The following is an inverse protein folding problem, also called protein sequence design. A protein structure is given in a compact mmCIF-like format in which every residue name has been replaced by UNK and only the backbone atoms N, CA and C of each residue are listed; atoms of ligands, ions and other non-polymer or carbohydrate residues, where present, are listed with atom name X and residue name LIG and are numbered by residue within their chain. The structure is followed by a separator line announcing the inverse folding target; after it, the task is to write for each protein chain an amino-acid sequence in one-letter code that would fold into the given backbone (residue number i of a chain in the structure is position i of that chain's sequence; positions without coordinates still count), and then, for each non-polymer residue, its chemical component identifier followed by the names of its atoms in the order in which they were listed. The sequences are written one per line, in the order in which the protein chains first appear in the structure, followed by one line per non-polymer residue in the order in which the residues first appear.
data_IF_145144243251
#
_entry.id   IF_145144243251
#
_cell.length_a   1.000
_cell.length_b   1.000
_cell.length_c   1.000
_cell.angle_alpha   90.00
_cell.angle_beta   90.00
_cell.angle_gamma   90.00
#
_symmetry.space_group_name_H-M   'P 1'
#
loop_
_entity.id
_entity.type
_entity.pdbx_description
1 polymer ?
#
# COMPACT_ATOMS: atom_id res chain seq x y z
N UNK A 1 10.96 -33.56 -24.10
CA UNK A 1 9.71 -32.51 -23.43
C UNK A 1 9.53 -32.84 -22.18
N UNK A 2 10.58 -32.17 -21.63
CA UNK A 2 10.57 -32.60 -19.79
C UNK A 2 9.79 -31.35 -19.12
N UNK A 3 9.09 -31.27 -18.38
CA UNK A 3 8.29 -30.78 -17.49
C UNK A 3 8.95 -29.37 -16.91
N UNK A 4 8.90 -28.21 -17.45
CA UNK A 4 9.17 -27.14 -17.05
C UNK A 4 9.03 -26.81 -15.43
N UNK A 5 10.03 -26.36 -15.03
CA UNK A 5 10.15 -26.40 -13.25
C UNK A 5 8.91 -25.71 -12.79
N UNK A 6 8.14 -25.81 -12.15
CA UNK A 6 7.33 -25.13 -11.54
C UNK A 6 7.83 -23.60 -10.75
N UNK A 7 7.19 -22.28 -10.62
CA UNK A 7 7.39 -21.10 -10.66
C UNK A 7 7.81 -21.11 -8.80
N UNK A 8 8.99 -20.92 -8.22
CA UNK A 8 8.72 -20.70 -6.75
C UNK A 8 8.06 -19.47 -6.74
N UNK A 9 7.00 -19.59 -5.64
CA UNK A 9 6.63 -18.31 -5.40
C UNK A 9 7.84 -17.15 -4.97
N UNK A 10 7.69 -15.84 -5.76
CA UNK A 10 8.86 -14.59 -5.59
C UNK A 10 8.93 -14.51 -4.03
N UNK A 11 10.13 -14.91 -3.34
CA UNK A 11 10.38 -14.26 -1.64
C UNK A 11 9.94 -13.15 -1.63
N UNK A 12 8.88 -12.75 -0.96
CA UNK A 12 8.47 -11.33 -0.73
C UNK A 12 9.94 -10.37 -0.47
N UNK A 13 10.72 -11.04 0.43
CA UNK A 13 12.13 -10.39 0.80
C UNK A 13 13.71 -9.57 -0.52
N UNK A 14 13.25 -10.45 -1.37
CA UNK A 14 14.54 -10.29 -2.56
C UNK A 14 14.64 -8.29 -2.96
N UNK A 15 13.32 -7.89 -3.06
CA UNK A 15 13.61 -6.60 -3.32
C UNK A 15 14.02 -5.28 -2.20
N UNK A 16 14.16 -5.99 -0.89
CA UNK A 16 14.24 -5.27 0.05
C UNK A 16 15.69 -4.62 0.15
N UNK A 17 16.52 -5.08 -0.46
CA UNK A 17 18.24 -5.29 -0.60
C UNK A 17 18.42 -4.04 -0.93
N UNK A 18 17.92 -3.55 -2.16
CA UNK A 18 18.40 -2.68 -3.14
C UNK A 18 17.78 -1.66 -2.70
N UNK A 19 17.11 -1.20 -2.48
CA UNK A 19 15.95 0.21 -1.96
C UNK A 19 15.76 0.38 -0.37
N UNK A 20 16.97 0.08 0.49
CA UNK A 20 16.32 -0.32 1.85
C UNK A 20 15.47 0.91 2.29
N UNK A 21 15.44 2.38 2.11
CA UNK A 21 14.92 3.74 2.42
C UNK A 21 13.41 3.48 1.46
N UNK A 22 13.29 3.08 0.41
CA UNK A 22 12.34 3.43 -0.34
C UNK A 22 10.70 2.41 -0.51
N UNK A 23 11.13 1.01 0.21
CA UNK A 23 10.58 0.48 0.20
C UNK A 23 9.83 0.16 1.42
N UNK A 24 10.15 0.69 2.43
CA UNK A 24 9.44 0.57 3.98
C UNK A 24 7.98 0.75 3.82
N UNK A 25 7.14 -0.10 3.09
CA UNK A 25 6.30 -0.62 4.00
C UNK A 25 6.08 -1.23 5.59
N UNK A 26 5.46 -0.15 6.01
CA UNK A 26 5.22 0.13 7.33
C UNK A 26 3.90 -1.11 7.56
N UNK A 27 4.50 -2.44 7.41
CA UNK A 27 2.81 -3.17 7.95
C UNK A 27 2.96 -2.95 9.47
N UNK A 28 1.85 -2.97 9.90
CA UNK A 28 1.19 -3.42 11.78
C UNK A 28 2.03 -4.28 11.72
N UNK A 29 2.96 -5.32 11.61
CA UNK A 29 3.75 -5.93 11.67
C UNK A 29 5.13 -6.01 11.86
N UNK A 30 5.44 -5.41 13.06
CA UNK A 30 7.10 -5.41 13.35
C UNK A 30 7.82 -6.51 13.07
N UNK A 31 8.69 -6.56 12.27
CA UNK A 31 9.70 -7.59 11.86
C UNK A 31 11.14 -6.58 13.41
N UNK A 32 12.26 -7.97 13.50
CA UNK A 32 12.89 -7.72 15.01
C UNK A 32 14.04 -6.13 14.43
N UNK A 33 13.80 -5.57 13.11
CA UNK A 33 14.78 -4.29 12.98
C UNK A 33 14.12 -2.92 12.14
N UNK A 34 12.54 -3.36 12.98
CA UNK A 34 11.30 -2.09 12.08
C UNK A 34 10.58 -1.49 13.61
N UNK A 35 11.00 -1.71 14.68
CA UNK A 35 10.46 -1.56 15.58
C UNK A 35 10.92 0.11 15.99
N UNK A 36 10.00 1.17 16.48
CA UNK A 36 10.50 2.18 17.53
C UNK A 36 11.96 2.14 18.54
N UNK A 37 11.73 0.95 18.93
CA UNK A 37 12.82 0.76 20.23
C UNK A 37 14.08 0.43 19.16
N UNK A 38 14.01 0.44 18.04
CA UNK A 38 15.36 -0.31 17.52
C UNK A 38 16.32 1.29 16.73
N UNK A 39 15.72 2.46 17.06
CA UNK A 39 16.57 3.43 16.39
C UNK A 39 16.31 4.39 17.66
N UNK A 40 17.18 5.78 17.58
CA UNK A 40 17.01 6.63 18.40
C UNK A 40 16.49 8.37 17.85
N UNK A 41 15.95 7.73 16.79
CA UNK A 41 15.63 9.07 15.42
C UNK A 41 14.10 8.63 15.84
N UNK A 42 13.15 9.76 15.52
CA UNK A 42 11.66 9.56 15.85
C UNK A 42 11.30 9.03 14.57
N UNK A 43 10.49 8.04 14.78
CA UNK A 43 10.03 7.03 13.57
C UNK A 43 8.53 7.84 13.02
N UNK A 44 8.18 7.46 11.88
CA UNK A 44 6.89 7.95 11.46
C UNK A 44 6.38 6.26 10.86
N UNK A 45 5.17 5.96 11.43
CA UNK A 45 4.26 4.51 11.10
C UNK A 45 3.63 5.26 9.33
N UNK A 46 3.79 4.31 8.68
CA UNK A 46 3.07 4.50 7.83
C UNK A 46 2.53 3.15 7.05
N UNK A 47 1.03 2.88 6.05
CA UNK A 47 0.51 1.53 5.91
C UNK A 47 -0.45 1.02 6.84
N UNK A 48 -1.87 1.27 5.98
CA UNK A 48 -2.57 0.23 6.49
C UNK A 48 -3.50 0.99 7.79
N UNK A 49 -3.29 2.16 8.33
CA UNK A 49 -3.54 2.90 8.97
C UNK A 49 -4.69 4.09 8.31
N UNK A 50 -6.09 3.93 8.62
CA UNK A 50 -7.11 4.72 7.41
C UNK A 50 -7.99 5.16 8.73
N UNK A 51 -7.81 5.27 9.91
CA UNK A 51 -8.75 5.62 10.78
C UNK A 51 -8.02 6.78 12.73
N UNK A 52 -8.75 6.84 13.47
CA UNK A 52 -7.80 7.58 14.36
C UNK A 52 -7.33 6.34 15.84
N UNK A 53 -8.42 5.72 15.80
CA UNK A 53 -7.88 3.92 16.06
C UNK A 53 -6.61 3.09 15.47
N UNK A 54 -6.48 3.48 14.53
CA UNK A 54 -5.13 2.71 13.55
C UNK A 54 -3.80 3.51 14.21
N UNK A 55 -3.91 5.09 13.85
CA UNK A 55 -3.42 6.36 14.62
C UNK A 55 -3.05 5.53 16.03
N UNK A 56 -4.06 6.15 17.27
CA UNK A 56 -3.44 5.62 18.80
C UNK A 56 -2.63 4.45 18.71
N UNK A 57 -3.12 2.99 17.93
CA UNK A 57 -2.38 1.64 17.98
C UNK A 57 -1.21 2.29 18.03
N UNK A 58 -0.47 2.93 16.55
CA UNK A 58 0.58 3.10 16.02
C UNK A 58 1.77 3.95 16.64
N UNK A 59 1.29 5.27 17.47
CA UNK A 59 1.56 5.86 18.56
C UNK A 59 1.86 4.97 19.53
N UNK A 60 1.03 4.03 20.58
CA UNK A 60 0.68 3.74 21.24
C UNK A 60 2.36 2.42 21.30
N UNK A 61 2.73 1.97 20.14
CA UNK A 61 3.88 1.05 19.33
C UNK A 61 4.83 1.86 19.44
N UNK A 62 5.12 3.20 19.66
CA UNK A 62 6.38 3.78 19.60
C UNK A 62 6.72 4.57 18.57
N UNK A 63 5.47 4.88 17.75
CA UNK A 63 5.63 5.91 16.66
C UNK A 63 5.44 7.23 16.86
N UNK A 64 6.16 8.33 16.59
CA UNK A 64 6.36 9.88 16.94
C UNK A 64 5.00 10.52 16.00
N UNK A 65 4.87 9.33 14.78
CA UNK A 65 3.75 10.56 13.50
C UNK A 65 3.64 8.98 12.81
N UNK A 66 2.02 9.77 11.75
CA UNK A 66 1.89 8.67 10.99
C UNK A 66 1.45 8.98 9.15
N UNK A 67 2.16 8.28 8.76
CA UNK A 67 1.24 9.22 7.42
C UNK A 67 0.32 7.81 6.63
N UNK A 68 -0.40 8.91 6.10
CA UNK A 68 -1.23 7.88 5.64
C UNK A 68 -1.99 8.50 3.87
N UNK A 69 -1.28 6.85 3.34
CA UNK A 69 -2.15 7.17 2.10
C UNK A 69 -3.04 6.89 1.79
N UNK A 70 -3.65 5.67 1.50
CA UNK A 70 -5.44 4.84 1.14
C UNK A 70 -6.35 5.59 1.98
N UNK A 71 -5.79 6.42 3.05
CA UNK A 71 -7.17 6.79 3.81
C UNK A 71 -7.57 8.51 2.79
N UNK A 72 -6.40 9.33 2.45
CA UNK A 72 -6.75 10.57 1.82
C UNK A 72 -7.23 10.29 0.39
N UNK A 73 -6.36 8.66 -0.27
CA UNK A 73 -7.07 8.59 -1.62
C UNK A 73 -8.48 8.97 -2.03
N UNK A 74 -9.27 8.86 -1.29
CA UNK A 74 -10.64 8.57 -1.39
C UNK A 74 -11.30 9.65 -1.02
N UNK A 75 -10.66 11.02 -0.55
CA UNK A 75 -11.04 12.45 -0.71
C UNK A 75 -11.69 12.86 -1.74
N UNK A 76 -12.39 14.06 -1.77
CA UNK A 76 -12.61 14.76 -3.18
C UNK A 76 -12.18 15.40 -3.97
N UNK A 77 -10.57 15.80 -2.99
CA UNK A 77 -9.80 16.99 -3.60
C UNK A 77 -8.71 15.45 -4.37
N UNK A 78 -8.71 14.54 -3.85
CA UNK A 78 -7.59 13.11 -4.46
C UNK A 78 -8.34 13.16 -5.87
N UNK A 79 -6.93 13.44 -6.90
CA UNK A 79 -6.51 13.34 -8.66
C UNK A 79 -6.77 11.35 -8.63
N UNK A 80 -7.31 10.73 -7.72
CA UNK A 80 -7.44 9.26 -8.39
C UNK A 80 -8.94 9.19 -8.87
N UNK A 81 -8.50 8.42 -10.38
CA UNK A 81 -9.82 8.09 -10.81
C UNK A 81 -11.09 7.02 -10.32
N UNK A 82 -12.07 7.64 -10.51
CA UNK A 82 -13.33 6.89 -9.98
C UNK A 82 -12.70 5.00 -10.41
N UNK A 83 -12.68 4.57 -11.37
CA UNK A 83 -12.05 3.19 -11.93
C UNK A 83 -11.01 2.67 -11.08
N UNK A 84 -10.26 3.73 -10.25
CA UNK A 84 -8.96 3.17 -9.49
C UNK A 84 -9.56 3.45 -7.83
N UNK A 85 -10.90 4.12 -7.47
CA UNK A 85 -11.03 4.21 -6.24
C UNK A 85 -12.02 2.74 -6.15
N UNK A 86 -13.21 2.62 -6.81
CA UNK A 86 -14.15 1.42 -7.02
C UNK A 86 -13.14 0.06 -7.43
N UNK A 87 -11.81 0.08 -7.57
CA UNK A 87 -11.12 -1.55 -8.09
C UNK A 87 -10.64 -1.52 -6.59
N UNK A 88 -10.12 -0.82 -5.36
CA UNK A 88 -9.59 -0.72 -4.55
C UNK A 88 -10.94 -1.14 -3.37
N UNK A 89 -12.10 -0.92 -3.60
CA UNK A 89 -12.92 -1.38 -3.52
C UNK A 89 -13.89 -2.93 -3.65
N UNK A 90 -13.57 -2.80 -5.02
CA UNK A 90 -14.08 -4.20 -5.19
C UNK A 90 -13.25 -5.58 -5.42
N UNK A 91 -12.02 -5.46 -5.36
CA UNK A 91 -10.95 -6.41 -5.77
C UNK A 91 -9.94 -6.45 -4.33
N UNK A 92 -9.60 -7.58 -4.31
CA UNK A 92 -8.61 -7.68 -2.84
C UNK A 92 -7.48 -7.25 -3.25
N UNK A 93 -6.49 -6.64 -2.29
CA UNK A 93 -4.93 -6.78 -2.72
C UNK A 93 -3.71 -7.20 -2.94
N UNK A 94 -2.73 -7.31 -3.72
CA UNK A 94 -2.03 -8.00 -4.08
C UNK A 94 -0.76 -7.23 -4.16
N UNK A 95 0.05 -8.05 -3.77
CA UNK A 95 1.65 -7.01 -3.95
C UNK A 95 2.19 -8.04 -5.04
N UNK A 96 3.05 -7.09 -6.40
CA UNK A 96 3.08 -7.28 -7.71
C UNK A 96 4.39 -6.51 -8.12
N UNK A 97 5.48 -7.29 -8.65
CA UNK A 97 6.10 -6.63 -9.64
C UNK A 97 5.64 -6.48 -10.83
N UNK A 98 4.94 -7.14 -11.24
CA UNK A 98 4.40 -7.43 -12.66
C UNK A 98 3.96 -6.30 -13.22
N UNK A 99 3.50 -5.47 -12.79
CA UNK A 99 3.44 -3.78 -13.73
C UNK A 99 4.31 -3.23 -13.77
N UNK A 100 4.55 -3.07 -12.99
CA UNK A 100 6.12 -1.58 -12.87
C UNK A 100 7.63 -2.15 -13.19
N UNK A 101 8.00 -3.78 -12.64
CA UNK A 101 9.20 -4.40 -12.41
C UNK A 101 9.26 -3.53 -11.19
N UNK A 102 9.22 -3.09 -9.81
CA UNK A 102 9.12 -3.10 -8.41
C UNK A 102 7.88 -3.71 -7.74
N UNK A 103 7.88 -4.55 -7.04
CA UNK A 103 7.05 -4.79 -5.52
C UNK A 103 6.35 -3.40 -5.31
N UNK A 104 4.96 -3.81 -5.60
CA UNK A 104 3.95 -2.09 -5.41
C UNK A 104 2.86 -3.14 -4.99
N UNK A 105 1.61 -2.80 -4.06
CA UNK A 105 0.65 -3.05 -3.80
C UNK A 105 -0.46 -2.64 -3.94
N UNK A 106 -1.38 -2.94 -4.73
CA UNK A 106 -2.47 -2.68 -5.86
C UNK A 106 -4.15 -3.70 -5.59
N UNK A 107 -5.04 -2.79 -6.48
CA UNK A 107 -5.97 -4.18 -6.30
C UNK A 107 -5.65 -5.05 -7.43
N UNK A 108 -5.99 -6.54 -6.99
CA UNK A 108 -5.87 -7.73 -7.54
C UNK A 108 -6.97 -7.26 -8.97
N UNK A 109 -6.76 -6.61 -10.31
CA UNK A 109 -7.87 -6.78 -11.27
C UNK A 109 -7.54 -7.66 -12.01
N UNK A 110 -8.53 -8.58 -12.83
CA UNK A 110 -7.96 -9.42 -14.14
C UNK A 110 -7.20 -8.93 -15.10
N UNK A 111 -6.80 -8.10 -15.08
CA UNK A 111 -5.66 -7.52 -15.53
C UNK A 111 -4.39 -7.85 -15.09
N UNK A 112 -4.53 -7.60 -13.94
CA UNK A 112 -3.08 -8.05 -12.86
C UNK A 112 -2.80 -9.51 -13.16
N UNK A 113 -3.48 -9.99 -12.76
CA UNK A 113 -4.15 -11.34 -12.57
C UNK A 113 -2.95 -11.99 -14.18
N UNK A 114 -3.49 -11.59 -15.21
CA UNK A 114 -2.90 -11.68 -16.62
C UNK A 114 -1.00 -11.26 -16.66
N UNK A 115 -0.68 -10.49 -16.18
CA UNK A 115 0.43 -10.00 -15.96
C UNK A 115 1.25 -10.85 -15.34
N UNK A 116 1.04 -11.33 -13.78
CA UNK A 116 1.26 -12.15 -12.71
C UNK A 116 1.51 -13.50 -13.54
N UNK A 117 0.70 -14.08 -14.33
CA UNK A 117 0.68 -15.41 -15.04
C UNK A 117 1.70 -15.54 -16.35
N UNK A 118 2.14 -14.11 -16.74
CA UNK A 118 2.76 -14.02 -18.11
C UNK A 118 4.31 -13.94 -18.08
N UNK A 119 5.23 -13.63 -18.60
CA UNK A 119 6.52 -13.81 -18.42
C UNK A 119 6.78 -12.88 -17.38
N UNK A 120 8.08 -13.46 -16.94
CA UNK A 120 8.46 -12.09 -15.85
C UNK A 120 8.84 -11.02 -15.77
N UNK A 121 8.51 -9.60 -15.12
CA UNK A 121 8.74 -8.54 -15.77
C UNK A 121 9.86 -8.10 -16.03
N UNK A 122 10.26 -7.25 -16.74
CA UNK A 122 11.55 -6.56 -17.14
C UNK A 122 11.63 -5.80 -16.05
N UNK A 123 13.13 -4.85 -15.85
CA UNK A 123 13.56 -4.24 -14.55
C UNK A 123 12.77 -3.04 -14.75
N UNK A 124 12.74 -2.08 -13.35
CA UNK A 124 11.49 -1.17 -12.93
C UNK A 124 11.18 -0.21 -14.66
N UNK A 125 12.26 0.63 -14.65
CA UNK A 125 12.28 1.58 -16.10
C UNK A 125 11.43 1.05 -17.38
N UNK A 126 12.16 -0.37 -17.26
CA UNK A 126 11.78 -1.00 -18.78
C UNK A 126 10.09 -0.89 -18.44
N UNK A 127 10.05 -1.75 -17.50
CA UNK A 127 8.44 -2.73 -17.32
C UNK A 127 7.11 -1.49 -17.10
N UNK A 128 8.01 -0.40 -16.52
CA UNK A 128 6.93 0.62 -16.45
C UNK A 128 6.47 1.47 -17.88
N UNK A 129 7.71 1.51 -18.51
CA UNK A 129 7.75 1.85 -20.41
C UNK A 129 6.90 1.10 -20.54
N UNK A 130 6.65 0.12 -20.86
CA UNK A 130 6.10 -1.10 -21.66
C UNK A 130 4.38 -1.28 -20.84
N UNK A 131 3.97 -0.83 -19.69
CA UNK A 131 2.97 -1.20 -19.65
C UNK A 131 2.35 0.42 -19.46
N UNK A 132 3.25 1.41 -20.04
CA UNK A 132 2.44 2.88 -19.78
C UNK A 132 1.05 3.34 -20.54
N UNK A 133 1.12 2.83 -21.41
CA UNK A 133 -0.09 2.90 -22.05
C UNK A 133 -1.35 2.02 -21.85
N UNK A 134 -1.25 0.55 -21.16
CA UNK A 134 -2.11 -0.28 -20.68
C UNK A 134 -2.77 1.25 -19.36
N UNK A 135 -2.36 2.02 -18.68
CA UNK A 135 -2.83 2.97 -17.78
C UNK A 135 -3.94 3.98 -18.51
N UNK A 136 -4.40 3.96 -19.89
CA UNK A 136 -4.96 4.60 -20.64
C UNK A 136 -6.22 3.62 -21.22
N UNK A 137 -6.05 2.67 -20.42
CA UNK A 137 -7.22 1.74 -21.19
C UNK A 137 -7.84 1.09 -19.77
N UNK A 138 -9.39 1.24 -19.86
CA UNK A 138 -10.40 0.60 -19.04
C UNK A 138 -9.95 -0.57 -17.98
N UNK A 139 -9.90 -0.94 -16.63
CA UNK A 139 -9.62 -1.75 -16.37
C UNK A 139 -8.35 -2.55 -16.19
N UNK A 140 -7.43 -1.86 -16.80
CA UNK A 140 -6.00 -2.04 -17.38
C UNK A 140 -5.18 -1.21 -16.19
N UNK A 141 -5.80 -0.46 -15.56
CA UNK A 141 -4.49 0.65 -14.76
C UNK A 141 -3.80 -0.04 -13.28
N UNK A 142 -2.81 0.25 -13.21
CA UNK A 142 -2.59 -0.13 -11.94
C UNK A 142 -2.63 0.79 -10.55
N UNK A 143 -3.90 0.13 -9.85
CA UNK A 143 -4.74 0.76 -8.71
C UNK A 143 -3.59 0.48 -7.72
N UNK A 144 -3.14 1.43 -7.26
CA UNK A 144 -1.80 1.60 -5.93
C UNK A 144 -2.85 1.27 -4.61
N UNK A 145 -3.24 1.00 -3.48
CA UNK A 145 -3.52 1.17 -2.17
C UNK A 145 -3.37 0.40 -1.70
N UNK A 146 -3.44 0.08 -0.12
CA UNK A 146 -3.11 -0.54 1.11
C UNK A 146 -4.46 -1.16 1.45
N UNK A 147 -3.96 -2.45 2.11
CA UNK A 147 -5.60 -3.44 2.22
C UNK A 147 -6.84 -2.71 3.44
N UNK A 148 -6.12 -1.88 3.64
CA UNK A 148 -7.37 -0.95 4.33
C UNK A 148 -8.73 -0.18 3.64
N UNK A 149 -8.18 -0.32 2.33
CA UNK A 149 -8.73 0.53 1.29
C UNK A 149 -10.40 0.67 2.02
N UNK A 150 -10.90 -0.56 1.46
CA UNK A 150 -12.36 -0.75 2.08
C UNK A 150 -12.62 -0.50 3.68
N UNK A 151 -12.36 0.62 4.24
CA UNK A 151 -12.54 0.60 5.05
C UNK A 151 -12.29 2.34 5.24
N UNK A 152 -11.57 2.91 3.93
CA UNK A 152 -11.46 4.45 3.90
C UNK A 152 -12.88 5.20 3.84
N UNK A 153 -12.47 6.57 4.07
CA UNK A 153 -13.70 7.01 4.25
C UNK A 153 -13.82 8.46 3.30
N UNK A 154 -14.69 8.43 2.05
CA UNK A 154 -15.25 9.41 0.65
C UNK A 154 -15.71 10.74 1.32
N UNK A 155 -15.13 11.33 2.50
CA UNK A 155 -15.40 13.04 2.94
C UNK A 155 -14.22 13.67 2.38
N UNK A 156 -14.07 15.27 2.52
CA UNK A 156 -13.49 16.16 2.08
C UNK A 156 -12.34 15.87 3.26
N UNK A 157 -10.65 16.06 2.65
CA UNK A 157 -9.70 16.17 3.44
C UNK A 157 -9.03 16.55 4.74
N UNK A 158 -9.98 17.66 4.31
CA UNK A 158 -9.99 18.61 6.08
C UNK A 158 -10.71 17.92 6.89
N UNK A 159 -12.23 17.39 6.50
CA UNK A 159 -12.66 16.15 7.54
C UNK A 159 -12.28 15.47 7.69
N UNK A 160 -11.86 14.81 7.08
CA UNK A 160 -11.09 13.27 7.54
C UNK A 160 -9.80 13.69 8.88
N UNK A 161 -9.00 14.85 8.29
CA UNK A 161 -8.19 15.35 8.84
C UNK A 161 -8.84 15.16 10.43
N UNK A 162 -9.74 16.04 10.78
CA UNK A 162 -10.07 16.02 12.09
C UNK A 162 -11.07 15.15 12.67
N UNK A 163 -11.45 14.44 11.56
CA UNK A 163 -12.40 13.27 12.34
C UNK A 163 -11.15 12.29 12.91
N UNK A 164 -9.89 12.04 12.24
CA UNK A 164 -8.72 11.13 12.52
C UNK A 164 -8.27 12.08 13.82
N UNK A 165 -8.06 12.98 13.99
CA UNK A 165 -7.44 13.72 15.34
C UNK A 165 -8.30 13.29 16.29
N UNK A 166 -10.01 13.51 16.58
CA UNK A 166 -10.46 13.30 17.43
C UNK A 166 -11.01 11.68 17.37
N UNK A 167 -10.85 11.13 16.54
CA UNK A 167 -11.22 9.66 16.91
C UNK A 167 -9.74 8.73 17.65
N UNK A 168 -8.39 9.49 17.40
CA UNK A 168 -7.19 9.23 17.98
C UNK A 168 -7.24 10.07 19.32
N UNK A 169 -7.77 11.14 19.92
CA UNK A 169 -7.84 11.50 21.20
C UNK A 169 -8.57 10.59 22.33
N UNK A 170 -9.91 10.18 21.36
CA UNK A 170 -10.66 9.44 22.32
C UNK A 170 -10.53 8.02 22.50
N UNK A 171 -9.84 7.47 21.15
CA UNK A 171 -8.81 6.16 21.46
C UNK A 171 -7.45 6.03 22.33
N UNK A 172 -7.46 6.91 22.08
CA UNK A 172 -5.53 7.23 23.39
C UNK A 172 -6.15 7.49 24.82
N UNK A 173 -7.16 7.93 25.32
CA UNK A 173 -7.83 7.87 26.60
C UNK A 173 -8.41 6.56 26.88
N UNK A 174 -8.83 6.13 25.92
CA UNK A 174 -9.49 4.23 26.28
C UNK A 174 -8.00 3.57 26.74
N UNK A 175 -7.06 3.60 26.22
CA UNK A 175 -5.69 2.72 26.68
C UNK A 175 -5.18 3.34 27.61
N UNK A 176 -5.40 4.53 28.21
CA UNK A 176 -4.57 4.94 29.89
C UNK A 176 -5.57 3.74 31.08
#
# INVERSE_FOLDING_TARGET
MGPTPGRPAGRPFEYAEKWPWWTGTTVTGFGRGQSADAVSVPVIAAGGVVDGRGVAAVLTLGAAGVELGTAFLFCAESGASEVWRQALRKFPSVVSDAYTGRAARGARTPFVDQLIAGSPPAPYELQRALTADFRRLDGCGWCLGGQAATHAREIPAAELLSVIVEETSAASEMLR
#
